data_IF_183706895336
#
_entry.id   IF_183706895336
#
_cell.length_a   1.000
_cell.length_b   1.000
_cell.length_c   1.000
_cell.angle_alpha   90.00
_cell.angle_beta   90.00
_cell.angle_gamma   90.00
#
_symmetry.space_group_name_H-M   'P 1'
#
loop_
_entity.id
_entity.type
_entity.pdbx_description
1 polymer ?
#
# COMPACT_ATOMS: atom_id res chain seq x y z
N UNK A 1 37.01 -7.00 1.45
CA UNK A 1 37.31 -5.88 1.30
C UNK A 1 36.08 -4.82 1.75
N UNK A 2 36.11 -4.05 2.13
CA UNK A 2 34.70 -2.94 2.99
C UNK A 2 33.94 -2.66 1.78
N UNK A 3 34.25 -2.39 1.00
CA UNK A 3 33.36 -1.75 -0.25
C UNK A 3 32.88 -3.04 -0.69
N UNK A 4 33.17 -3.79 -0.73
CA UNK A 4 32.69 -5.60 -1.69
C UNK A 4 31.50 -5.34 -0.33
N UNK A 5 32.03 -5.76 0.67
CA UNK A 5 31.00 -5.84 1.69
C UNK A 5 29.64 -4.80 1.92
N UNK A 6 29.51 -3.76 1.80
CA UNK A 6 28.77 -2.57 1.44
C UNK A 6 28.04 -3.35 0.51
N UNK A 7 28.63 -3.21 -0.94
CA UNK A 7 27.91 -3.59 -1.89
C UNK A 7 26.66 -4.82 -1.97
N UNK A 8 27.74 -5.82 -1.61
CA UNK A 8 26.71 -7.33 -0.79
C UNK A 8 26.18 -6.97 -0.11
N UNK A 9 26.15 -6.24 1.31
CA UNK A 9 24.85 -5.90 2.00
C UNK A 9 23.47 -4.94 1.57
N UNK A 10 24.08 -4.27 0.77
CA UNK A 10 22.72 -3.74 -0.12
C UNK A 10 22.21 -4.18 -0.73
N UNK A 11 22.96 -5.53 -1.44
CA UNK A 11 22.44 -6.48 -2.60
C UNK A 11 21.20 -7.20 -1.89
N UNK A 12 21.54 -7.61 -0.50
CA UNK A 12 20.83 -8.26 0.12
C UNK A 12 19.64 -7.65 0.52
N UNK A 13 19.90 -6.29 1.33
CA UNK A 13 18.56 -5.42 1.81
C UNK A 13 17.63 -4.97 0.64
N UNK A 14 18.56 -5.11 -0.38
CA UNK A 14 17.39 -4.49 -1.63
C UNK A 14 16.51 -5.87 -2.10
N UNK A 15 17.19 -6.77 -1.82
CA UNK A 15 16.08 -8.09 -2.46
C UNK A 15 15.24 -9.06 -1.35
N UNK A 16 15.68 -8.44 -0.29
CA UNK A 16 14.87 -8.86 0.58
C UNK A 16 13.52 -8.32 1.53
N UNK A 17 13.99 -6.74 0.84
CA UNK A 17 13.02 -5.64 1.82
C UNK A 17 13.78 -5.19 3.17
N UNK A 18 14.78 -5.41 3.32
CA UNK A 18 15.42 -5.01 5.21
C UNK A 18 14.66 -6.12 5.44
N UNK A 19 14.83 -7.46 5.16
CA UNK A 19 15.05 -8.84 5.67
C UNK A 19 13.58 -8.92 6.32
N UNK A 20 12.37 -8.50 5.34
CA UNK A 20 11.20 -8.77 5.97
C UNK A 20 10.21 -9.42 4.93
N UNK A 21 10.68 -9.29 3.34
CA UNK A 21 10.22 -10.22 2.77
C UNK A 21 9.78 -11.98 3.05
N UNK A 22 9.12 -12.41 2.76
CA UNK A 22 8.65 -13.57 2.71
C UNK A 22 9.59 -15.13 1.77
N UNK A 23 10.76 -14.48 1.04
CA UNK A 23 11.94 -14.99 0.46
C UNK A 23 12.82 -14.90 1.35
N UNK A 24 13.08 -13.78 2.53
CA UNK A 24 14.03 -14.16 3.38
C UNK A 24 14.18 -15.40 3.87
N UNK A 25 15.58 -15.81 3.88
CA UNK A 25 15.87 -16.76 4.80
C UNK A 25 17.30 -16.38 5.55
N UNK A 26 17.34 -17.63 6.79
CA UNK A 26 18.07 -17.41 8.48
C UNK A 26 19.40 -17.31 7.04
N UNK A 27 19.60 -17.65 6.45
CA UNK A 27 21.16 -17.30 5.86
C UNK A 27 21.27 -16.19 5.31
N UNK A 28 20.33 -15.13 4.54
CA UNK A 28 20.16 -13.68 4.60
C UNK A 28 20.50 -13.10 5.44
N UNK A 29 19.94 -13.13 6.66
CA UNK A 29 20.18 -12.51 8.02
C UNK A 29 21.24 -12.85 8.62
N UNK A 30 21.99 -13.73 8.74
CA UNK A 30 23.09 -13.88 9.09
C UNK A 30 24.74 -13.34 8.53
N UNK A 31 24.07 -13.12 6.84
CA UNK A 31 24.89 -12.64 5.87
C UNK A 31 24.85 -11.22 6.11
N UNK A 32 23.65 -10.72 6.32
CA UNK A 32 23.55 -9.38 6.48
C UNK A 32 24.44 -8.87 7.67
N UNK A 33 24.23 -9.58 8.40
CA UNK A 33 25.12 -9.21 9.72
C UNK A 33 26.01 -9.14 10.05
N UNK A 34 27.13 -10.44 9.00
CA UNK A 34 28.14 -10.55 9.26
C UNK A 34 29.02 -9.22 8.43
N UNK A 35 28.59 -8.88 7.20
CA UNK A 35 28.51 -7.71 6.19
C UNK A 35 28.47 -6.90 6.88
N UNK A 36 27.66 -6.48 7.62
CA UNK A 36 27.46 -5.02 8.27
C UNK A 36 28.42 -4.76 9.28
N UNK A 37 28.91 -5.83 9.94
CA UNK A 37 30.25 -5.59 10.76
C UNK A 37 31.25 -5.63 10.15
N UNK A 38 31.48 -5.99 8.86
CA UNK A 38 32.45 -5.89 7.82
C UNK A 38 32.58 -4.01 7.42
N UNK A 39 31.51 -3.67 7.30
CA UNK A 39 31.33 -2.55 6.37
C UNK A 39 31.11 -1.84 7.31
N UNK A 40 30.69 -1.65 8.62
CA UNK A 40 30.55 -0.71 9.91
C UNK A 40 29.22 0.26 9.63
N UNK A 41 28.41 -0.01 9.03
CA UNK A 41 27.03 -0.12 8.74
C UNK A 41 25.90 -0.23 9.21
N UNK A 42 25.15 0.12 9.82
CA UNK A 42 23.89 -0.48 10.72
C UNK A 42 22.58 -0.50 9.31
N UNK A 43 22.24 -1.94 9.58
CA UNK A 43 21.14 -2.76 8.49
C UNK A 43 20.12 -1.89 8.54
N UNK A 44 19.51 -1.30 9.46
CA UNK A 44 18.44 -0.41 9.80
C UNK A 44 18.25 0.58 9.00
N UNK A 45 19.09 1.63 9.48
CA UNK A 45 19.30 2.47 9.16
C UNK A 45 20.00 2.59 7.54
N UNK A 46 20.35 1.70 6.76
CA UNK A 46 21.33 1.74 5.65
C UNK A 46 19.97 0.86 4.52
N UNK A 47 19.12 -0.29 5.15
CA UNK A 47 18.27 -0.18 4.98
C UNK A 47 17.01 0.46 4.34
N UNK A 48 16.64 1.56 4.96
CA UNK A 48 15.62 2.75 5.16
C UNK A 48 16.13 3.57 4.06
N UNK A 49 17.68 3.95 3.88
CA UNK A 49 18.00 4.71 3.14
C UNK A 49 17.96 4.12 1.45
N UNK A 50 18.22 2.58 1.24
CA UNK A 50 18.10 1.81 -0.09
C UNK A 50 16.44 1.74 -0.02
N UNK A 51 15.48 1.62 0.99
CA UNK A 51 13.56 1.52 0.38
C UNK A 51 13.81 2.64 0.02
N UNK A 52 13.98 4.07 0.33
CA UNK A 52 13.78 5.33 0.14
C UNK A 52 14.29 5.72 -0.95
N UNK A 53 15.51 5.59 -1.66
CA UNK A 53 16.14 5.68 -3.05
C UNK A 53 15.18 4.89 -3.87
N UNK A 54 15.29 3.42 -3.78
CA UNK A 54 14.18 2.73 -4.73
C UNK A 54 12.91 3.12 -5.02
N UNK A 55 12.40 3.90 -3.95
CA UNK A 55 10.51 3.93 -3.99
C UNK A 55 10.86 5.01 -5.39
N UNK A 56 9.82 4.09 -6.27
CA UNK A 56 9.20 5.04 -7.49
C UNK A 56 7.96 5.79 -6.93
N UNK A 57 7.35 5.68 -5.36
CA UNK A 57 6.48 6.27 -4.82
C UNK A 57 6.88 7.50 -4.00
N UNK A 58 7.75 8.07 -4.05
CA UNK A 58 8.59 9.19 -2.65
C UNK A 58 8.33 10.44 -3.73
N UNK A 59 8.55 10.35 -5.29
CA UNK A 59 8.53 11.26 -6.00
C UNK A 59 7.50 11.82 -6.52
N UNK A 60 6.24 11.39 -6.29
CA UNK A 60 4.84 11.21 -6.93
C UNK A 60 4.20 12.01 -5.41
N UNK A 61 3.04 12.51 -6.68
CA UNK A 61 2.23 13.50 -5.73
C UNK A 61 1.33 11.93 -5.17
N UNK A 62 0.19 12.36 -4.23
CA UNK A 62 -0.86 11.57 -3.79
C UNK A 62 -1.57 11.38 -4.87
N UNK A 63 -2.15 12.35 -6.20
CA UNK A 63 -2.41 12.46 -7.18
C UNK A 63 -2.73 11.80 -8.07
N UNK A 64 -1.24 11.85 -8.77
CA UNK A 64 -0.76 11.19 -9.94
C UNK A 64 -0.73 9.43 -9.06
N UNK A 65 -0.40 9.22 -8.19
CA UNK A 65 -0.52 7.68 -7.87
C UNK A 65 -2.16 7.17 -7.49
N UNK A 66 -3.19 8.06 -7.22
CA UNK A 66 -4.37 7.66 -7.12
C UNK A 66 -4.77 7.44 -8.57
N UNK A 67 -4.64 8.52 -9.81
CA UNK A 67 -5.46 8.46 -11.22
C UNK A 67 -4.61 7.26 -12.04
N UNK A 68 -3.18 6.61 -11.83
CA UNK A 68 -2.88 5.61 -12.19
C UNK A 68 -3.58 4.94 -13.00
N UNK A 69 -4.16 3.95 -11.77
CA UNK A 69 -5.49 2.94 -12.20
C UNK A 69 -6.07 3.17 -11.61
N UNK A 70 -6.90 4.66 -11.57
CA UNK A 70 -8.05 4.71 -11.11
C UNK A 70 -9.91 3.87 -12.45
N UNK A 71 -10.22 3.25 -11.39
CA UNK A 71 -11.42 2.70 -12.50
C UNK A 71 -12.60 3.01 -11.26
N UNK A 72 -13.90 4.05 -12.34
CA UNK A 72 -15.14 4.37 -11.97
C UNK A 72 -15.86 3.04 -12.02
N UNK A 73 -16.70 3.23 -11.39
CA UNK A 73 -18.05 1.97 -11.50
C UNK A 73 -18.78 2.69 -11.09
N UNK A 74 -20.14 2.18 -11.27
CA UNK A 74 -21.89 2.87 -11.30
C UNK A 74 -22.69 1.54 -11.12
N UNK A 75 -23.15 1.47 -9.95
CA UNK A 75 -24.34 1.01 -9.48
C UNK A 75 -25.76 1.67 -9.57
N UNK A 76 -26.76 1.33 -10.13
CA UNK A 76 -27.36 2.51 -10.20
C UNK A 76 -26.90 3.72 -10.79
N UNK A 77 -27.53 4.62 -8.88
CA UNK A 77 -27.25 5.63 -9.42
C UNK A 77 -26.46 6.58 -8.20
N UNK A 78 -25.56 5.38 -7.66
CA UNK A 78 -24.56 5.59 -7.31
C UNK A 78 -23.17 5.33 -7.88
N UNK A 79 -22.43 6.23 -8.13
CA UNK A 79 -20.67 6.29 -8.74
C UNK A 79 -19.63 5.91 -7.64
N UNK A 80 -18.75 5.07 -7.93
CA UNK A 80 -17.36 5.27 -6.65
C UNK A 80 -16.31 4.57 -7.28
N UNK A 81 -15.12 5.19 -7.27
CA UNK A 81 -14.07 4.87 -7.32
C UNK A 81 -13.32 4.28 -6.90
N UNK A 82 -11.93 3.33 -7.22
CA UNK A 82 -11.37 2.78 -6.82
C UNK A 82 -10.51 2.37 -7.41
N UNK A 83 -8.79 2.90 -6.32
CA UNK A 83 -7.40 2.75 -7.17
C UNK A 83 -7.01 1.79 -6.76
N UNK A 84 -5.50 1.27 -7.44
CA UNK A 84 -4.70 0.27 -6.96
C UNK A 84 -3.12 0.59 -7.29
N UNK A 85 -2.08 0.47 -6.74
CA UNK A 85 -1.02 0.95 -6.32
C UNK A 85 -0.82 -0.37 -5.65
N UNK A 86 0.49 -0.66 -6.20
CA UNK A 86 1.85 -2.02 -5.82
C UNK A 86 2.78 -1.66 -5.54
N UNK A 87 3.22 -1.85 -4.30
CA UNK A 87 4.44 -1.39 -3.04
C UNK A 87 4.87 -2.79 -2.62
N UNK A 88 6.38 -2.77 -2.45
CA UNK A 88 7.20 -3.31 -1.77
C UNK A 88 6.69 -3.23 -0.36
N UNK A 89 6.32 -2.24 0.58
CA UNK A 89 5.91 -1.93 2.04
C UNK A 89 5.00 -0.92 1.96
N UNK A 90 3.36 -0.95 2.62
CA UNK A 90 2.39 0.06 2.88
C UNK A 90 2.77 1.40 3.47
N UNK A 91 4.19 1.21 4.08
CA UNK A 91 4.65 2.38 5.13
C UNK A 91 4.68 3.38 4.75
N UNK A 92 5.25 3.70 3.27
CA UNK A 92 5.55 5.11 2.70
C UNK A 92 4.18 5.67 2.58
N UNK A 93 3.16 4.81 2.13
CA UNK A 93 1.90 5.22 2.26
C UNK A 93 1.18 5.48 3.34
N UNK A 94 1.62 4.89 4.42
CA UNK A 94 0.68 4.95 5.58
C UNK A 94 1.06 6.59 6.17
N UNK A 95 2.64 6.95 6.01
CA UNK A 95 3.83 7.91 6.09
C UNK A 95 2.96 9.04 6.02
N UNK A 96 2.40 8.78 4.71
CA UNK A 96 1.50 10.09 3.98
C UNK A 96 0.13 10.20 3.77
N UNK A 97 -0.64 9.30 5.16
CA UNK A 97 -2.06 9.01 4.59
C UNK A 97 -2.74 10.34 4.72
N UNK A 98 -2.55 11.49 5.16
CA UNK A 98 -3.19 12.35 5.15
C UNK A 98 -3.14 13.08 3.69
N UNK A 99 -2.42 13.42 3.17
CA UNK A 99 -2.14 13.76 1.57
C UNK A 99 -3.13 12.81 0.79
N UNK A 100 -2.82 11.06 0.82
CA UNK A 100 -3.73 10.46 0.35
C UNK A 100 -5.21 10.62 0.49
N UNK A 101 -5.46 10.65 1.74
CA UNK A 101 -6.86 11.02 2.26
C UNK A 101 -7.60 12.21 1.71
N UNK A 102 -7.43 13.31 1.66
CA UNK A 102 -7.13 14.54 1.31
C UNK A 102 -7.81 14.63 -0.29
N UNK A 103 -6.74 13.78 -1.13
CA UNK A 103 -6.96 13.47 -2.51
C UNK A 103 -7.67 12.72 -2.75
N UNK A 104 -8.34 11.43 -1.44
CA UNK A 104 -9.52 10.91 -2.24
C UNK A 104 -10.77 11.39 -2.24
N UNK A 105 -10.73 12.49 -0.74
CA UNK A 105 -11.88 13.29 -1.06
C UNK A 105 -12.31 14.41 -1.98
N UNK A 106 -11.40 15.28 -2.56
CA UNK A 106 -11.20 15.85 -3.45
C UNK A 106 -11.98 14.89 -4.94
N UNK A 107 -11.34 13.53 -5.03
CA UNK A 107 -12.06 13.08 -6.05
C UNK A 107 -13.39 12.67 -5.71
N UNK A 108 -13.45 11.99 -4.84
CA UNK A 108 -15.01 11.58 -4.23
C UNK A 108 -15.89 12.98 -4.59
N UNK A 109 -16.13 14.13 -4.24
CA UNK A 109 -16.29 15.19 -4.17
C UNK A 109 -16.49 15.57 -5.34
N UNK A 110 -15.50 15.48 -6.58
CA UNK A 110 -15.63 16.21 -8.03
C UNK A 110 -16.20 15.36 -8.68
N UNK A 111 -16.30 13.94 -8.46
CA UNK A 111 -16.77 12.80 -9.04
C UNK A 111 -18.93 12.86 -8.59
N UNK A 112 -18.79 13.49 -7.44
CA UNK A 112 -20.05 12.79 -6.88
C UNK A 112 -19.96 11.60 -6.67
N UNK A 113 -19.32 11.09 -6.15
CA UNK A 113 -18.83 9.77 -5.76
C UNK A 113 -20.00 9.17 -4.38
N UNK A 114 -20.43 7.98 -4.14
CA UNK A 114 -20.34 7.52 -2.81
C UNK A 114 -19.54 7.66 -2.29
N UNK A 115 -18.44 6.69 -2.80
CA UNK A 115 -17.21 6.67 -2.34
C UNK A 115 -15.73 6.66 -3.17
N UNK A 116 -14.81 7.12 -2.77
CA UNK A 116 -13.58 7.00 -3.06
C UNK A 116 -12.31 5.92 -2.13
N UNK A 117 -11.67 4.97 -3.05
CA UNK A 117 -10.99 4.13 -2.47
C UNK A 117 -9.61 3.83 -2.94
N UNK A 118 -8.46 3.88 -2.44
CA UNK A 118 -7.36 3.17 -2.72
C UNK A 118 -6.88 2.13 -1.83
N UNK A 119 -6.82 1.05 -2.75
CA UNK A 119 -6.39 -0.48 -2.49
C UNK A 119 -4.40 -0.62 -3.35
N UNK A 120 -4.24 -0.40 -1.83
CA UNK A 120 -2.33 -0.70 -1.62
C UNK A 120 -2.30 -1.98 -1.53
N UNK A 121 -1.60 -2.87 -2.30
CA UNK A 121 -1.53 -3.85 -2.40
C UNK A 121 0.12 -4.33 -1.98
N UNK A 122 0.87 -4.65 -1.01
CA UNK A 122 1.92 -5.47 -0.50
C UNK A 122 2.06 -6.43 -0.88
N UNK A 123 3.11 -6.49 -2.14
CA UNK A 123 3.42 -7.50 -3.02
C UNK A 123 4.03 -8.75 -2.45
N UNK A 124 4.68 -7.96 -1.29
CA UNK A 124 5.29 -9.42 -0.22
C UNK A 124 5.14 -9.74 0.78
N UNK A 125 4.11 -9.21 1.11
CA UNK A 125 2.63 -9.81 2.30
C UNK A 125 2.21 -10.27 1.64
N UNK A 126 1.79 -10.00 0.18
CA UNK A 126 0.24 -10.50 -0.44
C UNK A 126 -1.22 -10.34 0.30
N UNK A 127 -0.60 -9.29 1.16
CA UNK A 127 -1.50 -8.22 2.12
C UNK A 127 -2.18 -6.91 1.27
N UNK A 128 -3.13 -6.01 1.67
CA UNK A 128 -3.34 -4.86 1.30
C UNK A 128 -3.91 -3.89 2.28
N UNK A 129 -3.54 -2.89 2.30
CA UNK A 129 -4.47 -1.77 3.39
C UNK A 129 -5.47 -1.07 2.34
N UNK A 130 -6.19 -0.62 2.50
CA UNK A 130 -7.75 0.09 2.03
C UNK A 130 -7.97 0.95 2.44
N UNK A 131 -7.16 2.52 1.50
CA UNK A 131 -7.62 3.72 1.93
C UNK A 131 -8.85 4.49 1.61
N UNK A 132 -9.86 4.28 2.28
CA UNK A 132 -11.18 4.93 1.45
C UNK A 132 -11.91 6.18 2.30
N UNK A 133 -12.57 7.13 1.35
CA UNK A 133 -13.56 8.21 1.62
C UNK A 133 -14.81 7.80 1.34
N UNK A 134 -16.07 8.08 2.05
CA UNK A 134 -17.10 7.56 1.55
C UNK A 134 -18.44 8.88 2.34
N UNK A 135 -19.39 8.81 1.64
CA UNK A 135 -20.44 9.63 2.26
C UNK A 135 -20.85 9.21 3.73
N UNK A 136 -21.69 10.08 4.52
CA UNK A 136 -21.63 9.31 5.66
C UNK A 136 -23.11 8.24 5.83
N UNK A 137 -23.84 8.48 4.52
CA UNK A 137 -24.55 7.44 4.21
C UNK A 137 -24.64 6.31 3.94
N UNK A 138 -23.32 5.82 3.43
CA UNK A 138 -22.53 4.95 3.45
C UNK A 138 -21.57 3.84 4.56
N UNK A 139 -21.14 5.25 5.26
CA UNK A 139 -19.92 4.28 6.13
C UNK A 139 -20.88 3.38 7.17
N UNK A 140 -22.35 3.10 7.83
CA UNK A 140 -22.71 2.28 8.31
C UNK A 140 -22.29 0.64 7.63
N UNK A 141 -22.44 0.75 6.04
CA UNK A 141 -21.98 -0.64 5.56
C UNK A 141 -21.06 -0.72 5.38
N UNK A 142 -19.62 -0.26 5.62
CA UNK A 142 -18.39 -0.43 5.23
C UNK A 142 -17.98 -1.38 6.49
N UNK A 143 -17.98 -3.04 6.41
CA UNK A 143 -17.47 -3.74 7.05
C UNK A 143 -16.21 -4.57 6.98
N UNK A 144 -15.36 -3.91 6.47
CA UNK A 144 -13.65 -4.20 6.83
C UNK A 144 -13.04 -3.80 7.84
N UNK A 145 -11.99 -5.21 8.24
CA UNK A 145 -11.63 -4.87 9.48
C UNK A 145 -10.67 -3.20 9.46
N UNK A 146 -10.98 -2.55 10.43
CA UNK A 146 -10.97 -1.20 10.46
C UNK A 146 -9.55 -1.20 10.96
N UNK A 147 -8.22 -0.24 10.38
CA UNK A 147 -6.80 -0.37 11.05
C UNK A 147 -7.09 1.27 12.09
N UNK A 148 -7.51 2.03 11.06
CA UNK A 148 -7.42 3.45 11.61
C UNK A 148 -8.52 3.84 10.95
N UNK A 149 -8.82 5.27 11.06
CA UNK A 149 -9.83 6.46 10.84
C UNK A 149 -9.60 6.19 9.33
N UNK A 150 -10.60 6.11 8.45
CA UNK A 150 -10.61 5.92 6.51
C UNK A 150 -9.61 4.78 6.68
N UNK A 151 -8.92 3.93 6.81
CA UNK A 151 -8.25 2.70 6.77
C UNK A 151 -8.46 1.32 6.89
N UNK A 152 -8.41 0.68 5.85
CA UNK A 152 -8.98 -0.86 6.49
C UNK A 152 -7.53 -1.81 6.18
N UNK A 153 -7.76 -2.82 6.67
CA UNK A 153 -6.69 -4.59 6.56
C UNK A 153 -7.76 -5.07 5.69
N UNK A 154 -6.94 -5.57 4.55
CA UNK A 154 -7.76 -6.58 3.92
C UNK A 154 -6.63 -7.24 3.72
N UNK A 155 -6.79 -8.92 4.84
CA UNK A 155 -5.67 -10.04 4.37
C UNK A 155 -5.96 -10.86 3.53
N UNK A 156 -5.22 -11.17 2.76
CA UNK A 156 -4.80 -11.85 1.13
C UNK A 156 -5.81 -11.27 0.33
N UNK A 157 -5.65 -10.39 0.45
CA UNK A 157 -6.48 -9.29 -0.89
C UNK A 157 -5.86 -8.49 -1.85
N UNK A 158 -5.49 -8.85 -2.80
CA UNK A 158 -4.02 -8.19 -3.73
C UNK A 158 -5.11 -8.02 -4.90
N UNK A 159 -5.84 -7.92 -5.11
CA UNK A 159 -6.56 -8.02 -6.37
C UNK A 159 -7.89 -7.17 -6.70
N UNK A 160 -7.74 -5.72 -7.10
CA UNK A 160 -9.10 -5.23 -7.06
C UNK A 160 -10.39 -5.75 -7.85
N UNK A 161 -9.87 -6.45 -9.39
CA UNK A 161 -11.26 -7.10 -10.12
C UNK A 161 -11.65 -8.58 -9.20
N UNK A 162 -10.81 -9.44 -8.93
CA UNK A 162 -10.95 -10.65 -8.65
C UNK A 162 -11.62 -10.69 -7.31
N UNK A 163 -10.56 -9.72 -5.93
CA UNK A 163 -11.64 -10.11 -5.08
C UNK A 163 -11.59 -9.14 -4.10
N UNK A 164 -11.56 -7.75 -4.22
CA UNK A 164 -12.29 -6.45 -3.81
C UNK A 164 -14.01 -6.10 -4.54
N UNK A 165 -13.68 -5.87 -5.58
CA UNK A 165 -15.06 -5.46 -6.47
C UNK A 165 -16.31 -6.77 -5.89
N UNK A 166 -15.94 -8.01 -5.49
CA UNK A 166 -17.05 -8.83 -5.13
C UNK A 166 -17.39 -8.16 -3.53
N UNK A 167 -16.65 -8.11 -2.78
CA UNK A 167 -16.96 -7.72 -1.30
C UNK A 167 -17.37 -6.50 -1.68
N UNK A 168 -17.61 -5.26 -2.17
CA UNK A 168 -17.56 -4.06 -2.87
C UNK A 168 -18.95 -4.13 -3.39
N UNK A 169 -19.26 -5.02 -3.96
CA UNK A 169 -20.59 -4.97 -4.25
C UNK A 169 -21.66 -5.81 -3.68
N UNK A 170 -21.24 -6.56 -2.36
CA UNK A 170 -21.80 -6.88 -1.43
C UNK A 170 -22.43 -5.73 -0.42
N UNK A 171 -21.62 -4.34 -0.34
CA UNK A 171 -21.93 -3.58 0.47
C UNK A 171 -22.69 -2.44 -0.49
N UNK A 172 -22.26 -2.59 -1.49
CA UNK A 172 -23.79 -1.24 -2.09
C UNK A 172 -24.44 -2.42 -2.33
N UNK A 173 -24.94 -3.47 -2.39
CA UNK A 173 -25.96 -4.36 -1.79
C UNK A 173 -26.84 -4.23 -1.17
N UNK A 174 -26.25 -3.92 0.12
CA UNK A 174 -26.53 -4.03 1.39
C UNK A 174 -27.09 -2.76 1.63
N UNK A 175 -26.44 -1.57 1.11
CA UNK A 175 -26.98 -0.19 1.02
C UNK A 175 -27.97 0.06 0.45
N UNK A 176 -28.17 -0.20 -0.82
CA UNK A 176 -29.49 -0.39 -1.72
C UNK A 176 -30.61 -0.84 -1.12
N UNK A 177 -30.73 -1.92 -0.32
CA UNK A 177 -31.80 -2.21 0.02
C UNK A 177 -32.51 -1.31 1.36
#
# INVERSE_FOLDING_TARGET
PKEIACLLLCGILSDTLILQSATTTQMDTETAEYLSNISDLDIKTLGQEILLAGSKIGSRTASELIKQDMKEYSEDKDLYTISQIEVGNTREILDRKAEFIEELEIERRSRKALFTALLVTDITQLSSILLMVCDKKFLPFVSFPKKEENIYYLKDVVSRKKQLIPLISELISNYLR
#
